data_IF_360025808571
#
_entry.id   IF_360025808571
#
_cell.length_a   1.000
_cell.length_b   1.000
_cell.length_c   1.000
_cell.angle_alpha   90.00
_cell.angle_beta   90.00
_cell.angle_gamma   90.00
#
_symmetry.space_group_name_H-M   'P 1'
#
loop_
_entity.id
_entity.type
_entity.pdbx_description
1 polymer ?
#
# COMPACT_ATOMS: atom_id res chain seq x y z
N UNK A 1 -4.33 32.87 -28.62
CA UNK A 1 -5.59 33.42 -28.08
C UNK A 1 -6.44 31.77 -27.99
N UNK A 2 -6.34 31.41 -29.23
CA UNK A 2 -7.08 30.20 -28.92
C UNK A 2 -7.09 29.03 -27.86
N UNK A 3 -5.90 29.13 -27.61
CA UNK A 3 -5.12 27.68 -26.60
C UNK A 3 -6.00 27.99 -24.74
N UNK A 4 -6.20 29.06 -24.48
CA UNK A 4 -7.22 28.96 -23.28
C UNK A 4 -8.29 28.02 -23.65
N UNK A 5 -8.70 28.58 -24.37
CA UNK A 5 -10.44 27.92 -24.72
C UNK A 5 -10.32 26.44 -24.73
N UNK A 6 -9.62 26.19 -25.45
CA UNK A 6 -9.11 24.47 -26.03
C UNK A 6 -9.10 23.58 -24.61
N UNK A 7 -8.17 24.52 -23.70
CA UNK A 7 -8.01 23.34 -22.30
C UNK A 7 -9.32 23.92 -21.63
N UNK A 8 -9.80 24.50 -21.20
CA UNK A 8 -11.22 24.45 -20.72
C UNK A 8 -12.08 23.58 -21.58
N UNK A 9 -12.37 22.95 -22.41
CA UNK A 9 -13.16 21.50 -23.65
C UNK A 9 -12.36 20.23 -22.59
N UNK A 10 -11.30 19.87 -22.37
CA UNK A 10 -10.90 18.67 -22.16
C UNK A 10 -12.11 18.37 -21.46
N UNK A 11 -12.68 16.94 -21.77
CA UNK A 11 -13.96 15.91 -20.75
C UNK A 11 -13.41 16.10 -19.42
N UNK A 12 -14.66 16.34 -18.68
CA UNK A 12 -14.02 16.45 -17.20
C UNK A 12 -13.65 14.88 -16.93
N UNK A 13 -13.97 13.76 -17.12
CA UNK A 13 -14.00 12.40 -16.65
C UNK A 13 -12.69 12.24 -16.64
N UNK A 14 -11.68 12.32 -17.74
CA UNK A 14 -10.30 12.54 -18.09
C UNK A 14 -9.63 13.35 -16.97
N UNK A 15 -9.99 14.45 -16.86
CA UNK A 15 -9.25 15.43 -15.85
C UNK A 15 -9.70 14.99 -14.20
N UNK A 16 -10.68 14.02 -14.19
CA UNK A 16 -10.69 13.88 -12.68
C UNK A 16 -9.92 12.45 -12.61
N UNK A 17 -9.77 11.72 -13.20
CA UNK A 17 -8.72 10.57 -13.46
C UNK A 17 -7.58 11.41 -13.24
N UNK A 18 -6.98 11.51 -14.15
CA UNK A 18 -5.76 11.75 -14.17
C UNK A 18 -5.71 13.27 -12.70
N UNK A 19 -6.27 14.33 -12.80
CA UNK A 19 -6.69 14.78 -11.36
C UNK A 19 -5.92 13.91 -9.95
N UNK A 20 -6.99 12.56 -9.91
CA UNK A 20 -6.52 11.75 -8.79
C UNK A 20 -5.38 11.22 -8.32
N UNK A 21 -5.02 10.52 -9.59
CA UNK A 21 -3.47 9.98 -9.94
C UNK A 21 -2.57 10.91 -9.15
N UNK A 22 -2.49 12.39 -10.06
CA UNK A 22 -1.87 13.28 -9.92
C UNK A 22 -1.75 13.71 -8.12
N UNK A 23 -2.71 13.53 -7.34
CA UNK A 23 -2.97 14.04 -5.83
C UNK A 23 -2.13 12.29 -5.45
N UNK A 24 -2.74 11.36 -6.01
CA UNK A 24 -2.10 10.29 -5.10
C UNK A 24 -0.76 9.91 -5.21
N UNK A 25 -0.33 10.70 -5.95
CA UNK A 25 1.52 10.67 -6.11
C UNK A 25 2.23 11.41 -5.51
N UNK A 26 1.42 12.48 -5.20
CA UNK A 26 2.08 14.04 -4.53
C UNK A 26 2.06 13.71 -3.32
N UNK A 27 1.11 12.98 -2.63
CA UNK A 27 1.13 12.33 -1.37
C UNK A 27 1.95 11.42 -0.54
N UNK A 28 1.74 10.39 -2.10
CA UNK A 28 3.18 9.72 -1.45
C UNK A 28 4.36 9.68 -1.91
N UNK A 29 4.61 10.98 -2.54
CA UNK A 29 6.02 11.73 -2.54
C UNK A 29 6.28 12.50 -1.59
N UNK A 30 5.35 12.86 -1.20
CA UNK A 30 5.28 13.83 0.62
C UNK A 30 5.27 12.81 1.86
N UNK A 31 4.87 11.67 1.80
CA UNK A 31 4.88 10.50 2.98
C UNK A 31 6.19 10.13 2.56
N UNK A 32 6.93 9.27 1.67
CA UNK A 32 7.74 9.05 1.07
C UNK A 32 9.53 10.33 1.36
N UNK A 33 9.40 11.22 1.83
CA UNK A 33 10.51 11.99 2.19
C UNK A 33 10.54 11.96 4.08
N UNK A 34 9.55 11.54 4.22
CA UNK A 34 9.40 11.34 6.05
C UNK A 34 9.76 9.56 6.11
N UNK A 35 9.57 8.79 5.30
CA UNK A 35 9.51 7.27 5.30
C UNK A 35 10.27 6.49 4.82
N UNK A 36 11.64 5.93 5.07
CA UNK A 36 12.70 5.06 4.32
C UNK A 36 13.11 3.85 4.76
N UNK A 37 12.87 3.03 4.42
CA UNK A 37 13.20 1.89 4.78
C UNK A 37 14.80 1.51 5.08
N UNK A 38 14.96 0.54 6.17
CA UNK A 38 16.55 0.08 6.77
C UNK A 38 16.18 -1.42 6.62
N UNK A 39 17.43 -2.38 6.38
CA UNK A 39 17.39 -3.73 7.20
C UNK A 39 17.18 -4.06 8.06
N UNK A 40 17.22 -3.53 9.08
CA UNK A 40 16.67 -3.47 10.54
C UNK A 40 15.49 -3.21 10.97
N UNK A 41 14.91 -1.99 10.07
CA UNK A 41 13.22 -1.50 10.13
C UNK A 41 12.96 -1.18 8.43
N UNK A 42 12.41 -2.00 7.58
CA UNK A 42 12.23 -2.15 6.67
C UNK A 42 10.91 -1.53 6.20
N UNK A 43 10.65 -0.59 4.70
CA UNK A 43 9.53 -0.30 4.66
C UNK A 43 8.45 -1.01 4.21
N UNK A 44 7.27 -1.50 4.72
CA UNK A 44 5.72 -2.07 4.74
C UNK A 44 4.93 -1.23 3.77
N UNK A 45 5.16 -1.47 2.87
CA UNK A 45 4.52 -0.81 1.01
C UNK A 45 3.19 -1.76 0.82
N UNK A 46 2.05 -0.52 0.97
CA UNK A 46 0.71 -1.07 0.32
C UNK A 46 0.11 -0.51 -0.56
N UNK A 47 0.02 -1.48 -1.73
CA UNK A 47 -0.10 -1.01 -2.96
C UNK A 47 -1.58 -1.49 -3.03
N UNK A 48 -2.54 -0.62 -3.53
CA UNK A 48 -4.38 -1.10 -3.44
C UNK A 48 -4.55 -0.74 -4.75
N UNK A 49 -5.58 -1.80 -5.99
CA UNK A 49 -6.50 -1.73 -6.51
C UNK A 49 -7.80 -1.93 -6.63
N UNK A 50 -8.97 -1.67 -7.06
CA UNK A 50 -10.24 -1.91 -7.25
C UNK A 50 -10.42 -3.22 -6.64
N UNK A 51 -9.48 -4.20 -7.23
CA UNK A 51 -9.50 -5.54 -6.59
C UNK A 51 -9.16 -6.09 -5.67
N UNK A 52 -7.59 -5.49 -5.46
CA UNK A 52 -6.87 -6.26 -4.82
C UNK A 52 -5.88 -5.23 -4.13
N UNK A 53 -4.92 -6.07 -2.87
CA UNK A 53 -4.53 -5.47 -2.48
C UNK A 53 -2.99 -6.35 -2.08
N UNK A 54 -2.36 -5.28 -2.60
CA UNK A 54 -0.48 -5.97 -2.18
C UNK A 54 -0.02 -5.27 -1.35
N UNK A 55 1.19 -6.00 -0.88
CA UNK A 55 1.77 -5.75 0.45
C UNK A 55 3.56 -6.18 0.08
N UNK A 56 4.71 -5.25 0.28
CA UNK A 56 5.88 -5.80 0.08
C UNK A 56 6.85 -5.36 0.85
N UNK A 57 7.34 -5.83 1.78
CA UNK A 57 8.47 -5.30 2.83
C UNK A 57 9.72 -5.36 2.19
N UNK A 58 10.05 -3.83 2.27
CA UNK A 58 11.43 -3.60 1.21
C UNK A 58 12.42 -3.03 2.02
N UNK A 59 13.72 -3.57 1.87
CA UNK A 59 14.85 -2.36 2.22
C UNK A 59 15.70 -1.87 1.43
N UNK A 60 15.11 -0.27 1.51
CA UNK A 60 15.48 0.79 0.29
C UNK A 60 16.94 0.90 0.04
N UNK A 61 17.59 0.68 1.21
CA UNK A 61 19.45 0.47 1.07
C UNK A 61 19.60 -0.18 -0.11
N UNK A 62 19.23 -1.70 -0.08
CA UNK A 62 19.65 -2.77 -1.08
C UNK A 62 18.68 -2.89 -2.21
N UNK A 63 17.63 -1.84 -2.12
CA UNK A 63 16.56 -2.18 -2.82
C UNK A 63 15.75 -3.41 -3.09
N UNK A 64 16.04 -4.43 -1.98
CA UNK A 64 15.83 -5.70 -1.73
C UNK A 64 14.24 -5.59 -1.14
N UNK A 65 13.17 -6.63 -1.60
CA UNK A 65 12.22 -7.14 -1.46
C UNK A 65 12.49 -8.43 -0.24
N UNK A 66 11.98 -8.08 0.85
CA UNK A 66 12.40 -8.89 1.65
C UNK A 66 11.07 -9.91 2.05
N UNK A 67 9.93 -9.26 1.79
CA UNK A 67 8.46 -10.23 2.16
C UNK A 67 7.57 -10.07 1.07
N UNK A 68 6.64 -10.31 0.49
CA UNK A 68 5.54 -9.85 0.06
C UNK A 68 4.00 -11.18 0.30
N UNK A 69 3.24 -10.22 0.26
CA UNK A 69 1.45 -10.95 0.45
C UNK A 69 0.83 -9.91 -0.67
N UNK A 70 -0.28 -10.54 -1.23
CA UNK A 70 -1.03 -10.06 -2.11
C UNK A 70 -2.61 -10.79 -1.99
N UNK A 71 -3.51 -10.03 -2.31
CA UNK A 71 -4.91 -10.91 -2.44
C UNK A 71 -5.27 -11.79 -3.35
N UNK A 72 -4.44 -11.60 -4.07
CA UNK A 72 -4.79 -12.82 -5.71
C UNK A 72 -4.13 -14.31 -5.10
N UNK A 73 -3.49 -14.02 -4.12
CA UNK A 73 -2.69 -15.72 -3.61
C UNK A 73 -3.99 -16.59 -3.23
N UNK A 74 -4.15 -17.99 -3.74
CA UNK A 74 -5.25 -18.69 -3.70
C UNK A 74 -5.68 -19.25 -2.04
N UNK A 75 -4.84 -18.63 -0.96
CA UNK A 75 -5.51 -18.56 0.18
C UNK A 75 -5.97 -17.80 0.77
N UNK A 76 -5.92 -16.36 0.33
CA UNK A 76 -5.99 -15.62 0.52
C UNK A 76 -7.24 -15.05 0.02
N UNK A 77 -7.61 -15.55 -1.43
CA UNK A 77 -8.73 -15.79 -2.23
C UNK A 77 -9.94 -16.57 -1.70
N UNK A 78 -9.76 -17.88 -1.12
CA UNK A 78 -10.48 -18.42 -0.23
C UNK A 78 -11.10 -17.82 0.90
N UNK A 79 -10.77 -16.84 1.08
CA UNK A 79 -11.41 -15.86 2.57
C UNK A 79 -12.84 -15.59 1.90
N UNK A 80 -13.70 -15.95 3.38
CA UNK A 80 -15.14 -15.49 2.76
C UNK A 80 -14.69 -14.18 3.67
N UNK A 81 -15.82 -13.21 3.22
CA UNK A 81 -16.36 -11.80 3.60
C UNK A 81 -15.70 -10.53 2.58
N UNK A 82 -15.88 -9.42 3.25
CA UNK A 82 -15.39 -8.42 1.82
C UNK A 82 -14.30 -8.06 1.96
N UNK A 83 -13.86 -6.70 1.41
CA UNK A 83 -12.13 -6.37 1.35
C UNK A 83 -11.82 -6.23 2.56
N UNK A 84 -12.60 -5.76 3.29
CA UNK A 84 -11.37 -5.39 4.45
C UNK A 84 -11.04 -6.97 5.36
N UNK A 85 -12.24 -7.41 5.12
CA UNK A 85 -11.74 -9.21 5.62
C UNK A 85 -10.76 -9.99 4.56
N UNK A 86 -10.60 -9.28 3.49
CA UNK A 86 -9.25 -10.21 2.53
C UNK A 86 -7.81 -9.40 2.89
N UNK A 87 -8.29 -7.81 3.34
CA UNK A 87 -7.11 -7.14 3.62
C UNK A 87 -6.47 -7.66 4.84
N UNK A 88 -7.53 -7.82 6.02
CA UNK A 88 -6.88 -8.30 7.11
C UNK A 88 -6.27 -9.45 7.03
N UNK A 89 -6.76 -10.77 6.28
CA UNK A 89 -5.85 -11.63 6.13
C UNK A 89 -4.21 -11.18 5.31
N UNK A 90 -4.36 -10.44 4.08
CA UNK A 90 -3.00 -10.45 3.47
C UNK A 90 -2.26 -9.84 4.97
N UNK A 91 -2.72 -8.94 5.87
CA UNK A 91 -1.92 -8.25 6.83
C UNK A 91 -1.33 -9.46 7.64
N UNK A 92 -2.28 -10.38 8.22
CA UNK A 92 -1.66 -11.76 8.97
C UNK A 92 -0.34 -11.97 8.12
N UNK A 93 -0.79 -12.76 6.85
CA UNK A 93 0.21 -12.78 5.74
C UNK A 93 1.27 -12.12 5.88
N UNK A 94 1.59 -11.46 5.51
CA UNK A 94 2.82 -10.39 5.50
C UNK A 94 3.34 -10.67 7.00
N UNK A 95 3.13 -10.30 8.10
CA UNK A 95 3.48 -9.94 9.27
C UNK A 95 3.93 -11.73 9.37
N UNK A 96 3.24 -12.81 9.49
CA UNK A 96 3.94 -13.91 9.63
C UNK A 96 5.10 -14.26 8.45
N UNK A 97 5.50 -13.53 7.13
CA UNK A 97 5.91 -13.77 6.26
C UNK A 97 7.31 -12.82 6.86
N UNK A 98 7.13 -11.86 7.27
CA UNK A 98 8.11 -10.70 7.90
C UNK A 98 8.76 -11.58 8.93
N UNK A 99 7.80 -11.85 9.96
CA UNK A 99 8.84 -12.93 11.14
C UNK A 99 9.84 -14.06 10.85
N UNK A 100 9.36 -14.62 9.78
CA UNK A 100 9.85 -15.65 8.96
C UNK A 100 11.17 -15.55 8.45
N UNK A 101 11.40 -13.88 7.90
CA UNK A 101 12.37 -13.42 7.64
C UNK A 101 13.45 -12.49 8.55
N UNK A 102 12.72 -12.90 9.76
CA UNK A 102 13.51 -12.26 10.96
C UNK A 102 13.32 -10.53 11.31
N UNK A 103 11.97 -9.94 10.31
CA UNK A 103 11.51 -8.74 10.50
C UNK A 103 11.16 -8.81 11.73
N UNK A 104 10.91 -7.41 12.47
CA UNK A 104 9.87 -7.67 13.55
C UNK A 104 9.75 -6.07 14.07
N UNK A 105 10.01 -4.89 13.21
CA UNK A 105 9.93 -4.05 13.13
C UNK A 105 9.88 -3.54 11.85
N UNK A 106 9.28 -2.38 11.05
CA UNK A 106 8.73 -2.13 10.03
C UNK A 106 8.28 -0.48 10.20
N UNK A 107 8.01 0.57 8.92
CA UNK A 107 8.17 1.82 8.82
C UNK A 107 6.94 1.59 7.74
N UNK A 108 5.83 1.81 8.00
CA UNK A 108 4.40 1.79 7.28
C UNK A 108 4.26 3.08 6.54
N UNK A 109 4.48 2.55 5.01
CA UNK A 109 3.74 3.33 3.90
C UNK A 109 2.84 2.98 3.06
N UNK A 110 1.90 3.48 3.50
CA UNK A 110 0.29 3.69 3.02
C UNK A 110 0.03 3.69 1.03
N UNK A 111 1.48 4.55 0.41
CA UNK A 111 1.39 4.41 -0.74
C UNK A 111 0.37 5.72 -1.31
N UNK A 112 0.52 6.41 -0.46
CA UNK A 112 0.05 7.68 -0.71
C UNK A 112 -1.76 7.66 -0.54
N UNK A 113 -2.64 6.38 -0.12
CA UNK A 113 -3.70 5.93 0.32
C UNK A 113 -4.58 6.54 1.42
N UNK A 114 -5.46 7.00 1.75
CA UNK A 114 -5.98 7.50 2.92
C UNK A 114 -5.77 6.16 3.96
N UNK A 115 -5.28 6.42 5.17
CA UNK A 115 -5.36 5.92 6.17
C UNK A 115 -6.91 5.54 6.50
N UNK A 116 -7.38 4.18 6.56
CA UNK A 116 -8.71 4.17 6.43
C UNK A 116 -8.89 2.63 5.56
N UNK A 117 -10.20 1.81 5.91
CA UNK A 117 -11.20 0.98 5.23
C UNK A 117 -10.03 -0.32 5.53
N UNK A 118 -9.64 -0.60 4.10
CA UNK A 118 -8.82 -1.42 3.36
C UNK A 118 -7.50 -1.25 3.98
N UNK A 119 -6.51 -0.59 3.93
CA UNK A 119 -5.38 -0.13 4.31
C UNK A 119 -5.63 -0.30 5.85
N UNK A 120 -5.91 0.05 6.83
CA UNK A 120 -6.48 0.27 8.11
C UNK A 120 -6.35 -1.16 8.72
N UNK A 121 -7.53 -1.69 8.05
CA UNK A 121 -7.51 -3.52 8.38
C UNK A 121 -6.42 -3.80 8.29
N UNK A 122 -5.66 -3.92 6.86
CA UNK A 122 -4.06 -4.33 6.93
C UNK A 122 -3.48 -4.16 8.14
N UNK A 123 -3.07 -2.96 8.33
CA UNK A 123 -2.41 -2.78 8.85
C UNK A 123 -2.52 -2.98 10.89
N UNK A 124 -3.52 -3.05 10.98
CA UNK A 124 -3.98 -3.59 12.07
C UNK A 124 -4.13 -5.36 12.71
N UNK A 125 -4.28 -5.61 11.42
CA UNK A 125 -4.20 -7.30 11.31
C UNK A 125 -2.68 -7.32 11.49
N UNK A 126 -1.60 -6.81 10.87
CA UNK A 126 -0.20 -6.93 10.34
C UNK A 126 0.41 -6.50 12.32
N UNK A 127 -0.61 -5.54 12.84
CA UNK A 127 0.09 -5.33 14.32
C UNK A 127 -0.39 -6.54 15.60
N UNK A 128 -1.78 -6.96 15.29
CA UNK A 128 -2.20 -8.24 15.75
C UNK A 128 -1.20 -9.14 15.72
N UNK A 129 -0.69 -9.40 14.89
CA UNK A 129 0.31 -10.67 14.21
C UNK A 129 1.43 -10.53 14.91
N UNK A 130 1.84 -9.22 15.48
CA UNK A 130 3.32 -9.13 16.24
C UNK A 130 4.12 -7.82 15.13
N UNK A 131 3.64 -7.79 14.48
CA UNK A 131 4.87 -6.53 13.65
C UNK A 131 4.00 -4.75 14.55
N UNK A 132 5.45 -4.57 14.63
CA UNK A 132 5.31 -3.21 15.52
C UNK A 132 6.08 -1.77 14.57
N UNK A 133 5.05 -1.06 14.50
CA UNK A 133 4.88 0.01 13.53
C UNK A 133 3.71 0.96 14.01
#
# INVERSE_FOLDING_TARGET
MANTETDKRKPLGQNISETRRVARLRRHARLRKKVAGTSERPRLMVNRSARHIHVQVIDDLTGTTLAAASSIEADVRAVDGDKKAVSARVGQLIAERAKAAGIAEVVFDRGGYTYGGRIAALADAARESGLTF
#
